data_IF_997938922027
#
_entry.id   IF_997938922027
#
_cell.length_a   1.000
_cell.length_b   1.000
_cell.length_c   1.000
_cell.angle_alpha   90.00
_cell.angle_beta   90.00
_cell.angle_gamma   90.00
#
_symmetry.space_group_name_H-M   'P 1'
#
loop_
_entity.id
_entity.type
_entity.pdbx_description
1 polymer ?
#
# COMPACT_ATOMS: atom_id res chain seq x y z
N UNK A 1 -0.37 -20.74 9.36
CA UNK A 1 -1.46 -19.52 8.43
C UNK A 1 -0.41 -18.23 7.04
N UNK A 2 -1.06 -18.55 6.03
CA UNK A 2 -0.37 -17.15 5.64
C UNK A 2 -1.10 -15.95 5.97
N UNK A 3 0.24 -14.92 5.88
CA UNK A 3 -0.18 -13.32 6.35
C UNK A 3 -0.10 -12.70 4.89
N UNK A 4 -1.40 -12.11 4.74
CA UNK A 4 -1.30 -11.32 3.86
C UNK A 4 -0.85 -10.21 3.60
N UNK A 5 0.35 -10.05 4.30
CA UNK A 5 1.37 -8.68 3.80
C UNK A 5 2.22 -8.69 5.28
N UNK A 6 2.65 -7.57 5.33
CA UNK A 6 3.45 -6.98 6.05
C UNK A 6 2.84 -5.23 6.87
N UNK A 7 2.65 -5.49 8.27
CA UNK A 7 2.39 -4.30 8.95
C UNK A 7 3.48 -3.42 9.48
N UNK A 8 3.70 -2.28 9.20
CA UNK A 8 4.87 -1.38 9.28
C UNK A 8 4.30 -0.46 10.45
N UNK A 9 5.03 -0.37 11.67
CA UNK A 9 4.34 0.76 12.30
C UNK A 9 5.14 1.80 12.60
N UNK A 10 4.34 3.18 12.62
CA UNK A 10 4.91 4.55 12.15
C UNK A 10 3.87 5.72 12.93
N UNK A 11 4.23 6.72 12.87
CA UNK A 11 3.46 7.63 13.44
C UNK A 11 2.51 8.11 12.07
N UNK A 12 1.14 8.58 12.61
CA UNK A 12 0.56 9.05 11.68
C UNK A 12 1.35 10.23 10.76
N UNK A 13 1.07 9.99 9.57
CA UNK A 13 1.39 11.28 8.52
C UNK A 13 2.68 10.76 8.33
N UNK A 14 3.32 9.65 8.00
CA UNK A 14 4.83 9.46 8.05
C UNK A 14 4.48 9.14 6.84
N UNK A 15 5.39 9.79 5.40
CA UNK A 15 5.00 9.59 4.38
C UNK A 15 4.90 7.83 3.71
N UNK A 16 4.12 7.44 3.41
CA UNK A 16 4.45 5.98 2.27
C UNK A 16 4.68 6.63 0.76
N UNK A 17 5.89 5.60 1.07
CA UNK A 17 6.38 5.71 -0.80
C UNK A 17 6.12 4.51 -1.38
N UNK A 18 5.91 5.22 -2.80
CA UNK A 18 5.73 3.61 -3.86
C UNK A 18 7.12 2.65 -4.09
N UNK A 19 6.77 1.74 -3.45
CA UNK A 19 7.48 0.74 -3.20
C UNK A 19 8.59 0.56 -4.79
N UNK A 20 8.06 0.53 -5.63
CA UNK A 20 8.74 0.81 -7.00
C UNK A 20 7.94 1.87 -8.15
N UNK A 21 8.21 2.02 -9.51
CA UNK A 21 7.25 2.69 -10.25
C UNK A 21 6.63 1.81 -10.77
N UNK A 22 5.44 2.17 -11.26
CA UNK A 22 4.44 1.61 -11.80
C UNK A 22 2.87 2.92 -11.74
N UNK A 23 1.65 2.22 -12.18
CA UNK A 23 0.94 3.19 -12.44
C UNK A 23 -0.21 2.67 -10.78
N UNK A 24 -0.93 3.96 -10.60
CA UNK A 24 -2.38 3.78 -9.54
C UNK A 24 -3.12 3.14 -10.51
N UNK A 25 -3.86 1.89 -10.14
CA UNK A 25 -5.07 0.96 -10.27
C UNK A 25 -6.28 1.21 -9.57
N UNK A 26 -5.83 2.02 -8.03
CA UNK A 26 -6.99 1.60 -7.42
C UNK A 26 -6.82 2.64 -5.88
N UNK A 27 -7.67 3.62 -6.02
CA UNK A 27 -7.73 4.79 -4.48
C UNK A 27 -9.16 4.14 -3.97
N UNK A 28 -9.32 3.98 -3.06
CA UNK A 28 -10.50 3.55 -2.14
C UNK A 28 -10.45 4.42 -0.49
N UNK A 29 -11.65 5.16 -0.19
CA UNK A 29 -11.42 6.03 0.81
C UNK A 29 -13.13 4.71 2.07
N UNK A 30 -12.24 3.69 2.22
CA UNK A 30 -13.16 2.61 3.17
C UNK A 30 -12.98 2.70 4.08
N UNK A 31 -14.15 3.03 4.94
CA UNK A 31 -14.32 2.88 6.88
C UNK A 31 -14.04 1.54 7.43
N UNK A 32 -13.86 0.10 6.68
CA UNK A 32 -13.99 -1.02 6.96
C UNK A 32 -12.38 -1.44 6.01
N UNK A 33 -12.59 -2.75 6.94
CA UNK A 33 -10.62 -3.58 5.79
C UNK A 33 -9.88 -2.69 5.50
N UNK A 34 -9.54 -2.37 4.76
CA UNK A 34 -7.98 -2.09 4.47
C UNK A 34 -7.97 -0.52 4.33
N UNK A 35 -9.56 0.03 4.63
CA UNK A 35 -9.80 1.59 5.67
C UNK A 35 -9.03 2.41 3.31
N UNK A 36 -8.36 3.21 4.03
CA UNK A 36 -8.04 4.13 2.87
C UNK A 36 -6.90 3.94 2.27
N UNK A 37 -6.83 2.93 1.08
CA UNK A 37 -5.84 2.13 0.07
C UNK A 37 -5.53 2.87 -1.02
N UNK A 38 -4.16 2.24 -1.27
CA UNK A 38 -3.70 2.06 -3.03
C UNK A 38 -3.49 1.11 -3.68
N UNK A 39 -3.29 1.01 -4.91
CA UNK A 39 -3.21 -0.36 -5.08
C UNK A 39 -2.03 0.17 -6.66
N UNK A 40 -1.18 -0.23 -6.42
CA UNK A 40 0.20 0.03 -7.77
C UNK A 40 0.16 -1.05 -8.66
N UNK A 41 0.19 -0.71 -9.79
CA UNK A 41 0.60 -1.81 -11.03
C UNK A 41 1.96 -1.67 -11.17
N UNK A 42 2.59 -2.51 -10.83
CA UNK A 42 4.01 -2.50 -11.74
C UNK A 42 4.71 -3.05 -13.28
N UNK A 43 3.07 -3.63 -13.89
CA UNK A 43 3.31 -4.83 -14.73
C UNK A 43 4.02 -6.19 -14.17
N UNK A 44 4.17 -6.93 -15.33
CA UNK A 44 4.23 -8.86 -15.09
C UNK A 44 3.27 -9.32 -13.71
N UNK A 45 2.32 -8.90 -13.94
CA UNK A 45 1.23 -9.23 -13.03
C UNK A 45 1.79 -9.13 -11.55
N UNK A 46 2.43 -8.01 -11.13
CA UNK A 46 2.72 -7.57 -9.65
C UNK A 46 2.14 -6.17 -9.12
N UNK A 47 2.06 -5.86 -8.25
CA UNK A 47 0.79 -4.93 -7.58
C UNK A 47 1.79 -5.00 -6.46
N UNK A 48 1.30 -3.33 -5.70
CA UNK A 48 1.61 -3.70 -4.31
C UNK A 48 0.59 -2.66 -3.90
N UNK A 49 0.43 -3.17 -2.81
CA UNK A 49 -0.96 -2.39 -1.90
C UNK A 49 -0.99 -1.24 -0.74
N UNK A 50 -1.11 -0.57 -0.14
CA UNK A 50 -0.53 0.12 1.08
C UNK A 50 -1.94 0.70 1.82
N UNK A 51 -2.36 -0.03 2.90
CA UNK A 51 -3.52 0.23 3.42
C UNK A 51 -3.32 1.08 4.55
N UNK A 52 -4.89 1.30 5.21
CA UNK A 52 -4.49 2.12 6.27
C UNK A 52 -4.34 3.59 6.27
N UNK A 53 -3.87 4.10 5.39
CA UNK A 53 -3.98 5.77 5.24
C UNK A 53 -4.69 6.52 5.81
N UNK A 54 -4.03 7.64 6.52
CA UNK A 54 -4.23 8.85 6.57
C UNK A 54 -4.54 9.83 5.53
N UNK A 55 -4.24 9.79 4.37
CA UNK A 55 -4.19 10.78 3.33
C UNK A 55 -3.45 9.90 2.01
N UNK A 56 -4.56 10.22 1.19
CA UNK A 56 -3.89 9.91 -0.69
C UNK A 56 -3.42 10.93 -1.08
N UNK A 57 -1.79 10.75 -1.56
CA UNK A 57 -2.10 12.10 -2.53
C UNK A 57 -1.85 11.35 -4.31
N UNK A 58 -2.56 10.78 -4.30
CA UNK A 58 -2.16 10.02 -5.85
C UNK A 58 -3.60 9.76 -6.47
N UNK A 59 -3.86 9.83 -7.92
CA UNK A 59 -5.52 8.98 -7.94
C UNK A 59 -5.25 8.34 -9.10
N UNK A 60 -6.40 7.51 -9.39
CA UNK A 60 -6.18 6.03 -10.11
C UNK A 60 -5.71 6.83 -12.00
N UNK A 61 -4.89 6.52 -12.90
CA UNK A 61 -3.83 6.12 -13.69
C UNK A 61 -2.80 7.40 -13.84
N UNK A 62 -2.99 7.87 -12.49
CA UNK A 62 -1.30 8.44 -12.39
C UNK A 62 -0.10 7.20 -12.51
N UNK A 63 0.89 7.54 -13.11
CA UNK A 63 2.35 7.37 -12.98
C UNK A 63 2.87 7.92 -11.88
N UNK A 64 3.67 6.95 -11.46
CA UNK A 64 4.39 7.15 -10.02
C UNK A 64 6.00 6.52 -10.24
N UNK A 65 6.32 7.51 -9.34
CA UNK A 65 8.23 6.58 -9.77
C UNK A 65 8.53 5.61 -8.26
N UNK A 66 9.14 4.93 -8.43
CA UNK A 66 10.08 4.38 -7.25
C UNK A 66 10.48 5.52 -6.08
N UNK A 67 9.91 5.27 -4.56
CA UNK A 67 10.31 6.02 -3.92
C UNK A 67 9.17 7.54 -3.34
N UNK A 68 8.25 7.59 -4.71
CA UNK A 68 7.69 8.94 -4.69
C UNK A 68 6.29 8.94 -3.69
N UNK A 69 6.55 9.88 -2.90
CA UNK A 69 5.49 9.84 -2.14
C UNK A 69 4.06 9.73 -2.31
N UNK A 70 2.81 8.69 -1.79
CA UNK A 70 1.64 8.49 -2.26
C UNK A 70 0.84 8.73 -1.68
N UNK A 71 1.34 9.12 0.04
CA UNK A 71 0.33 9.57 1.07
C UNK A 71 0.81 9.32 2.08
N UNK A 72 -0.10 9.36 3.43
CA UNK A 72 0.58 8.78 4.58
C UNK A 72 -0.02 7.94 5.31
N UNK A 73 1.17 7.42 6.67
CA UNK A 73 0.15 6.48 7.34
C UNK A 73 -0.97 6.99 8.46
N UNK A 74 -2.43 6.07 8.88
CA UNK A 74 -2.75 6.22 9.51
C UNK A 74 -3.24 5.02 9.90
N UNK A 75 -4.35 4.79 10.35
CA UNK A 75 -5.33 3.87 11.65
C UNK A 75 -7.00 3.82 10.73
N UNK A 76 -6.96 4.15 9.20
CA UNK A 76 -8.51 3.82 8.99
C UNK A 76 -8.33 2.58 8.39
N UNK A 77 -9.67 2.44 8.58
CA UNK A 77 -10.06 0.93 8.39
C UNK A 77 -10.31 -0.10 9.67
N UNK A 78 -9.68 -1.41 9.32
CA UNK A 78 -9.79 -2.36 10.33
C UNK A 78 -8.28 -2.07 11.05
N UNK A 79 -8.02 -1.25 11.76
CA UNK A 79 -6.86 -1.34 12.56
C UNK A 79 -6.87 -0.42 13.77
N UNK A 80 -6.48 -0.67 14.68
CA UNK A 80 -6.09 -1.05 16.20
C UNK A 80 -4.84 0.14 16.43
N UNK A 81 -4.16 0.44 15.97
CA UNK A 81 -3.09 1.72 16.29
C UNK A 81 -2.73 2.04 14.37
N UNK A 82 -1.55 3.23 14.56
CA UNK A 82 -0.73 3.68 13.33
C UNK A 82 0.11 2.69 12.68
N UNK A 83 -0.33 2.01 11.35
CA UNK A 83 0.72 1.38 10.95
C UNK A 83 0.60 1.19 9.22
N UNK A 84 1.41 1.18 8.68
CA UNK A 84 0.83 0.58 6.55
C UNK A 84 0.92 -0.92 6.74
N UNK A 85 -0.54 -1.06 6.27
CA UNK A 85 -0.60 -2.24 6.06
C UNK A 85 0.20 -2.64 4.27
N UNK A 86 1.15 -3.41 3.94
CA UNK A 86 1.56 -3.36 2.74
C UNK A 86 2.01 -4.87 2.46
N UNK A 87 1.04 -4.82 1.15
CA UNK A 87 0.70 -6.04 0.36
C UNK A 87 1.87 -6.35 -0.82
N UNK A 88 2.37 -7.21 -0.89
CA UNK A 88 2.73 -7.35 -2.76
C UNK A 88 2.00 -8.93 -3.29
N UNK A 89 1.39 -8.21 -4.39
CA UNK A 89 0.36 -9.20 -5.02
C UNK A 89 1.21 -9.80 -6.28
N UNK A 90 1.19 -11.06 -6.68
CA UNK A 90 1.17 -11.85 -8.02
C UNK A 90 0.11 -12.51 -8.54
N UNK A 91 0.12 -11.80 -9.77
CA UNK A 91 -1.72 -12.54 -10.31
C UNK A 91 -2.81 -12.26 -9.45
N UNK A 92 -2.99 -11.12 -8.80
CA UNK A 92 -3.83 -11.27 -7.98
C UNK A 92 -3.95 -11.76 -6.50
N UNK A 93 -3.05 -12.38 -6.36
CA UNK A 93 -3.19 -13.33 -4.70
C UNK A 93 -1.74 -12.41 -4.04
N UNK A 94 -2.30 -12.23 -2.93
CA UNK A 94 -1.05 -11.89 -1.60
C UNK A 94 0.37 -12.67 -1.36
N UNK A 95 1.57 -12.50 -1.62
CA UNK A 95 2.82 -12.89 -1.00
C UNK A 95 3.71 -13.04 -0.27
N UNK A 96 4.48 -13.27 -0.04
CA UNK A 96 5.60 -13.06 0.93
C UNK A 96 6.33 -11.66 1.11
N UNK A 97 6.54 -10.87 1.15
CA UNK A 97 6.73 -9.29 0.34
C UNK A 97 8.48 -9.36 0.46
N UNK A 98 9.15 -9.98 0.95
CA UNK A 98 10.31 -10.32 1.44
C UNK A 98 11.44 -10.58 0.30
N UNK A 99 10.44 -11.07 -0.17
CA UNK A 99 11.00 -11.80 -2.04
C UNK A 99 11.10 -10.52 -2.96
N UNK A 100 10.45 -9.44 -2.44
CA UNK A 100 10.51 -8.52 -3.90
C UNK A 100 10.74 -6.94 -3.09
N UNK A 101 10.79 -6.84 -2.04
CA UNK A 101 11.40 -5.88 -1.31
C UNK A 101 12.56 -5.92 -0.47
N UNK A 102 13.37 -4.63 -0.07
CA UNK A 102 14.71 -4.86 0.75
C UNK A 102 14.08 -5.04 2.20
N UNK A 103 14.61 -5.14 2.78
CA UNK A 103 14.65 -5.10 4.76
C UNK A 103 15.38 -3.67 5.07
#
# INVERSE_FOLDING_TARGET
>A
KLHAGVDIAAPAGTPILAAESGTVVSVKYLTTGYGKHVVISHGSNIATLYGHMSSISVTPGQTVSRGQQIGGVGTTGASTGNHLHFEVRVNGSPVSPWGYISK
#
